data_IF_575283678918
#
_entry.id   IF_575283678918
#
_cell.length_a   1.000
_cell.length_b   1.000
_cell.length_c   1.000
_cell.angle_alpha   90.00
_cell.angle_beta   90.00
_cell.angle_gamma   90.00
#
_symmetry.space_group_name_H-M   'P 1'
#
loop_
_entity.id
_entity.type
_entity.pdbx_description
1 polymer ?
#
# COMPACT_ATOMS: atom_id res chain seq x y z
N UNK A 1 20.81 -9.07 10.45
CA UNK A 1 19.01 -8.68 9.90
C UNK A 1 18.72 -10.15 8.89
N UNK A 2 17.51 -10.67 9.47
CA UNK A 2 16.78 -11.65 8.57
C UNK A 2 16.59 -11.42 7.33
N UNK A 3 17.06 -12.19 6.63
CA UNK A 3 16.53 -12.35 5.11
C UNK A 3 15.35 -12.19 5.05
N UNK A 4 14.37 -11.70 4.43
CA UNK A 4 13.22 -12.39 3.57
C UNK A 4 13.72 -13.35 3.20
N UNK A 5 12.62 -14.53 3.27
CA UNK A 5 12.51 -15.75 2.40
C UNK A 5 11.29 -15.42 1.49
N UNK A 6 11.28 -16.02 0.05
CA UNK A 6 10.72 -15.95 -1.21
C UNK A 6 9.30 -16.02 -0.82
N UNK A 7 9.00 -16.61 0.52
CA UNK A 7 7.55 -17.27 0.92
C UNK A 7 6.78 -15.75 1.08
N UNK A 8 8.00 -14.97 2.13
CA UNK A 8 7.37 -13.57 3.09
C UNK A 8 7.42 -12.36 2.08
N UNK A 9 8.46 -12.81 0.63
CA UNK A 9 8.19 -11.32 -0.41
C UNK A 9 6.99 -12.02 -1.22
N UNK A 10 6.51 -12.83 -1.16
CA UNK A 10 4.93 -12.94 -1.79
C UNK A 10 3.75 -12.30 -1.26
N UNK A 11 4.12 -12.58 0.08
CA UNK A 11 2.92 -11.96 1.05
C UNK A 11 3.15 -10.30 0.71
N UNK A 12 4.27 -9.71 0.90
CA UNK A 12 4.67 -8.46 0.97
C UNK A 12 4.08 -7.93 -0.31
N UNK A 13 4.18 -8.96 -1.90
CA UNK A 13 3.69 -7.80 -3.09
C UNK A 13 2.08 -8.33 -3.02
N UNK A 14 1.82 -9.21 -2.37
CA UNK A 14 -0.07 -9.68 -2.40
C UNK A 14 -0.41 -8.38 -1.48
N UNK A 15 0.08 -7.92 -0.60
CA UNK A 15 -0.42 -6.47 0.39
C UNK A 15 -0.08 -5.37 -0.11
N UNK A 16 1.18 -5.11 -0.85
CA UNK A 16 1.14 -3.78 -1.90
C UNK A 16 0.23 -4.08 -2.82
N UNK A 17 -0.17 -4.85 -3.85
CA UNK A 17 -1.66 -4.91 -5.00
C UNK A 17 -2.21 -4.69 -4.19
N UNK A 18 -2.98 -5.38 -3.09
CA UNK A 18 -4.01 -4.75 -2.52
C UNK A 18 -4.14 -3.22 -2.18
N UNK A 19 -3.45 -3.17 -1.41
CA UNK A 19 -3.63 -1.77 -0.95
C UNK A 19 -3.32 -0.72 -2.06
N UNK A 20 -2.96 -0.79 -3.16
CA UNK A 20 -2.78 -0.18 -4.39
C UNK A 20 -4.19 -0.45 -5.08
N UNK A 21 -4.80 -1.00 -4.71
CA UNK A 21 -5.95 -1.45 -5.51
C UNK A 21 -7.24 -0.81 -4.43
N UNK A 22 -6.79 -1.49 -3.44
CA UNK A 22 -7.99 -0.68 -2.77
C UNK A 22 -7.85 0.74 -2.56
N UNK A 23 -7.07 1.87 -2.38
CA UNK A 23 -6.36 3.21 -2.52
C UNK A 23 -7.49 3.96 -3.78
N UNK A 24 -7.05 2.85 -4.91
CA UNK A 24 -7.60 3.51 -6.03
C UNK A 24 -9.30 3.61 -6.29
N UNK A 25 -9.68 2.16 -5.79
CA UNK A 25 -10.83 2.02 -6.01
C UNK A 25 -11.58 3.02 -4.84
N UNK A 26 -11.21 3.15 -3.47
CA UNK A 26 -11.77 4.04 -2.99
C UNK A 26 -11.79 5.76 -3.01
N UNK A 27 -10.43 5.94 -3.90
CA UNK A 27 -10.65 7.31 -4.64
C UNK A 27 -11.91 7.34 -5.52
N UNK A 28 -11.84 6.28 -6.29
CA UNK A 28 -12.81 5.99 -7.54
C UNK A 28 -14.30 6.03 -6.80
N UNK A 29 -14.41 6.09 -6.17
CA UNK A 29 -16.01 5.93 -5.11
C UNK A 29 -16.21 6.88 -4.66
N UNK A 30 -15.52 7.89 -3.98
CA UNK A 30 -15.21 8.97 -3.51
C UNK A 30 -15.79 10.33 -4.51
N UNK A 31 -14.92 9.77 -5.55
CA UNK A 31 -15.19 10.62 -7.26
C UNK A 31 -16.56 10.66 -7.48
N UNK A 32 -17.28 9.36 -7.28
CA UNK A 32 -18.78 8.70 -8.01
C UNK A 32 -19.75 9.47 -7.00
N UNK A 33 -19.39 9.68 -5.91
CA UNK A 33 -20.14 9.89 -4.56
C UNK A 33 -20.16 11.81 -4.29
N UNK A 34 -19.73 12.44 -5.04
CA UNK A 34 -19.67 13.65 -5.13
C UNK A 34 -21.27 14.17 -4.71
N UNK A 35 -21.30 14.92 -3.49
CA UNK A 35 -22.19 15.29 -2.53
C UNK A 35 -23.15 14.76 -1.91
N UNK A 36 -22.75 13.56 -1.68
CA UNK A 36 -23.10 12.39 -0.44
C UNK A 36 -22.42 12.54 0.75
N UNK A 37 -22.68 11.96 1.95
CA UNK A 37 -21.96 12.15 2.96
C UNK A 37 -20.56 10.89 3.42
N UNK A 38 -21.13 9.96 2.44
CA UNK A 38 -20.10 8.58 1.62
C UNK A 38 -19.13 9.46 1.02
N UNK A 39 -18.70 10.51 0.69
CA UNK A 39 -17.53 11.34 0.01
C UNK A 39 -16.29 11.26 0.83
N UNK A 40 -16.39 11.53 2.00
CA UNK A 40 -15.40 11.56 3.02
C UNK A 40 -15.01 10.22 3.44
N UNK A 41 -15.79 9.29 3.74
CA UNK A 41 -15.73 8.01 3.81
C UNK A 41 -15.00 7.35 3.15
N UNK A 42 -15.28 7.22 2.07
CA UNK A 42 -14.47 6.58 0.71
C UNK A 42 -12.55 7.21 0.32
N UNK A 43 -12.84 8.86 0.80
CA UNK A 43 -11.55 9.12 0.57
C UNK A 43 -10.83 9.01 1.98
N UNK A 44 -11.51 9.21 2.91
CA UNK A 44 -10.50 8.73 4.05
C UNK A 44 -9.45 7.36 4.01
N UNK A 45 -10.74 6.32 3.85
CA UNK A 45 -10.28 5.13 3.16
C UNK A 45 -9.45 4.89 2.08
N UNK A 46 -9.25 5.99 0.92
CA UNK A 46 -8.24 5.54 -0.34
C UNK A 46 -6.88 6.45 0.88
N UNK A 47 -7.03 7.09 1.46
CA UNK A 47 -5.49 8.01 2.18
C UNK A 47 -5.47 7.13 2.93
N UNK A 48 -5.47 6.43 3.91
CA UNK A 48 -5.14 5.25 5.24
C UNK A 48 -4.96 3.62 3.98
N UNK A 49 -5.39 3.62 2.64
CA UNK A 49 -4.43 2.45 1.71
C UNK A 49 -3.36 2.70 1.28
N UNK A 50 -3.34 4.17 0.80
CA UNK A 50 -1.83 4.67 0.18
C UNK A 50 -0.92 4.99 1.68
N UNK A 51 -0.88 5.05 2.59
CA UNK A 51 -0.36 5.14 3.78
C UNK A 51 0.07 3.92 4.15
N UNK A 52 -0.82 2.97 4.19
CA UNK A 52 -0.01 1.71 3.79
C UNK A 52 1.04 0.99 3.21
N UNK A 53 0.31 0.95 2.15
CA UNK A 53 1.51 1.06 0.63
C UNK A 53 2.62 1.66 0.85
N UNK A 54 2.60 2.85 1.21
CA UNK A 54 3.83 4.02 1.20
C UNK A 54 4.47 2.85 2.55
N UNK A 55 4.13 2.79 3.70
CA UNK A 55 4.72 1.84 4.61
C UNK A 55 5.30 1.08 4.19
N UNK A 56 4.94 -0.04 4.23
CA UNK A 56 5.08 -1.42 3.24
C UNK A 56 6.48 -1.31 2.55
N UNK A 57 6.02 -0.41 1.43
CA UNK A 57 7.53 0.05 0.39
C UNK A 57 8.21 0.57 1.10
N UNK A 58 8.73 1.27 2.01
CA UNK A 58 9.49 1.85 3.07
C UNK A 58 10.50 1.18 3.70
N UNK A 59 9.59 0.41 4.08
CA UNK A 59 9.98 -1.48 4.85
C UNK A 59 10.90 -2.13 3.69
N UNK A 60 10.86 -2.48 2.63
CA UNK A 60 11.04 -3.28 1.94
C UNK A 60 12.75 -2.20 1.46
N UNK A 61 12.29 -0.79 0.72
CA UNK A 61 13.26 -0.06 0.91
C UNK A 61 14.32 -0.38 1.73
N UNK A 62 14.61 -0.15 2.84
CA UNK A 62 15.14 -0.24 4.35
C UNK A 62 15.69 -1.49 4.42
N UNK A 63 14.70 -2.64 4.26
CA UNK A 63 15.39 -3.91 4.02
C UNK A 63 16.34 -4.36 2.86
N UNK A 64 16.20 -3.71 1.65
CA UNK A 64 16.55 -4.18 0.41
C UNK A 64 18.52 -3.05 0.82
N UNK A 65 18.12 -1.50 1.41
CA UNK A 65 19.69 -1.32 1.38
C UNK A 65 20.41 -1.63 2.59
N UNK A 66 19.53 -1.92 3.37
CA UNK A 66 20.12 -2.82 4.70
C UNK A 66 21.11 -4.59 4.50
N UNK A 67 20.82 -5.23 3.04
CA UNK A 67 21.19 -6.08 2.70
C UNK A 67 22.10 -5.76 1.83
N UNK A 68 23.21 -4.48 1.87
CA UNK A 68 24.27 -4.02 1.01
C UNK A 68 24.13 -4.25 -0.74
N UNK A 69 22.90 -3.76 -0.70
CA UNK A 69 22.34 -3.89 -2.35
C UNK A 69 24.04 -3.93 -3.18
N UNK A 70 24.04 -4.71 -3.79
CA UNK A 70 24.79 -4.80 -5.08
C UNK A 70 24.04 -4.60 -5.99
N UNK A 71 24.53 -3.35 -6.71
CA UNK A 71 24.28 -3.28 -8.05
C UNK A 71 25.29 -3.98 -8.47
#
# INVERSE_FOLDING_TARGET
MKNLSIKELNYINDILSWELLAAKKSFQYASQERQSPHHQVFYDAAAVHQRNYMAVLDYLNQVNSAQGGTH
#
